data_IF_402467448419
#
_entry.id   IF_402467448419
#
_cell.length_a   1.000
_cell.length_b   1.000
_cell.length_c   1.000
_cell.angle_alpha   90.00
_cell.angle_beta   90.00
_cell.angle_gamma   90.00
#
_symmetry.space_group_name_H-M   'P 1'
#
loop_
_entity.id
_entity.type
_entity.pdbx_description
1 polymer ?
#
# COMPACT_ATOMS: atom_id res chain seq x y z
N UNK A 1 14.00 -35.87 -35.14
CA UNK A 1 13.53 -34.87 -35.74
C UNK A 1 11.96 -33.67 -35.37
N UNK A 2 11.23 -33.86 -35.31
CA UNK A 2 10.31 -33.44 -34.32
C UNK A 2 10.38 -33.10 -32.71
N UNK A 3 10.81 -33.97 -32.44
CA UNK A 3 10.78 -33.77 -30.61
C UNK A 3 11.66 -33.35 -30.71
N UNK A 4 13.06 -32.97 -31.01
CA UNK A 4 14.49 -31.96 -31.09
C UNK A 4 13.60 -30.79 -30.90
N UNK A 5 13.04 -30.53 -32.10
CA UNK A 5 12.53 -28.87 -31.99
C UNK A 5 11.27 -28.76 -31.20
N UNK A 6 10.62 -29.93 -30.53
CA UNK A 6 9.88 -29.52 -29.63
C UNK A 6 10.47 -29.23 -28.61
N UNK A 7 11.79 -29.98 -28.40
CA UNK A 7 12.37 -29.95 -27.07
C UNK A 7 12.99 -28.48 -26.75
N UNK A 8 13.58 -28.08 -28.07
CA UNK A 8 14.05 -26.73 -28.43
C UNK A 8 13.42 -25.43 -27.82
N UNK A 9 12.41 -26.00 -28.82
CA UNK A 9 11.42 -24.38 -28.68
C UNK A 9 10.42 -24.85 -27.05
N UNK A 10 10.39 -25.80 -26.34
CA UNK A 10 10.15 -25.65 -24.95
C UNK A 10 11.66 -25.12 -24.03
N UNK A 11 12.62 -25.33 -24.23
CA UNK A 11 13.62 -25.41 -23.53
C UNK A 11 13.77 -23.35 -23.76
N UNK A 12 13.54 -22.74 -24.69
CA UNK A 12 13.96 -21.55 -25.12
C UNK A 12 12.56 -20.90 -24.83
N UNK A 13 11.29 -20.98 -24.33
CA UNK A 13 10.24 -20.76 -23.94
C UNK A 13 10.50 -20.65 -22.39
N UNK A 14 10.96 -21.35 -21.65
CA UNK A 14 11.68 -21.62 -19.98
C UNK A 14 12.67 -21.03 -19.60
N UNK A 15 13.61 -20.68 -20.64
CA UNK A 15 14.58 -19.31 -20.21
C UNK A 15 14.43 -18.17 -20.01
N UNK A 16 13.10 -17.76 -21.34
CA UNK A 16 12.32 -16.46 -20.91
C UNK A 16 11.61 -16.41 -19.68
N UNK A 17 10.64 -17.58 -19.22
CA UNK A 17 9.57 -17.40 -18.43
C UNK A 17 11.00 -17.15 -17.27
N UNK A 18 11.79 -17.98 -17.05
CA UNK A 18 12.87 -17.91 -15.56
C UNK A 18 13.21 -16.45 -15.63
N UNK A 19 13.87 -16.02 -17.25
CA UNK A 19 14.24 -14.65 -16.87
C UNK A 19 13.17 -12.95 -16.26
N UNK A 20 12.05 -13.56 -16.60
CA UNK A 20 11.06 -12.72 -16.52
C UNK A 20 10.53 -12.78 -15.06
N UNK A 21 10.68 -13.82 -14.59
CA UNK A 21 10.36 -14.43 -13.03
C UNK A 21 11.67 -13.08 -12.38
N UNK A 22 12.68 -13.56 -12.38
CA UNK A 22 13.98 -13.24 -12.03
C UNK A 22 14.77 -11.54 -12.07
N UNK A 23 13.62 -11.07 -13.59
CA UNK A 23 13.39 -9.86 -13.62
C UNK A 23 12.64 -9.25 -12.53
N UNK A 24 11.49 -9.51 -12.63
CA UNK A 24 10.34 -9.56 -11.62
C UNK A 24 10.46 -9.21 -10.18
N UNK A 25 11.50 -10.07 -9.88
CA UNK A 25 12.05 -10.63 -8.22
C UNK A 25 13.28 -9.36 -7.87
N UNK A 26 14.12 -9.01 -9.12
CA UNK A 26 15.05 -7.88 -8.74
C UNK A 26 14.36 -6.31 -9.20
N UNK A 27 14.03 -5.93 -9.92
CA UNK A 27 12.79 -4.40 -10.35
C UNK A 27 12.04 -4.31 -9.08
N UNK A 28 11.65 -5.47 -8.71
CA UNK A 28 9.98 -4.97 -8.05
C UNK A 28 10.82 -4.10 -6.59
N UNK A 29 10.46 -2.55 -6.55
CA UNK A 29 10.51 -1.95 -5.45
C UNK A 29 10.00 -2.34 -4.12
N UNK A 30 10.72 -2.88 -3.27
CA UNK A 30 10.36 -3.18 -1.66
C UNK A 30 9.40 -2.00 -0.86
N UNK A 31 7.67 -2.39 -1.03
CA UNK A 31 7.61 -1.17 -0.03
C UNK A 31 7.66 -1.12 1.20
N UNK A 32 8.73 -1.73 1.44
CA UNK A 32 9.45 -1.12 2.97
C UNK A 32 10.40 0.00 2.64
N UNK A 33 10.98 0.62 1.41
CA UNK A 33 11.56 1.73 1.36
C UNK A 33 11.21 3.14 2.02
N UNK A 34 10.09 2.75 2.87
CA UNK A 34 9.64 4.32 3.63
C UNK A 34 9.94 4.02 5.14
N UNK A 35 10.70 3.11 5.38
CA UNK A 35 11.00 2.62 6.90
C UNK A 35 12.10 3.36 7.66
N UNK A 36 12.47 4.54 7.09
CA UNK A 36 13.50 5.24 7.75
C UNK A 36 13.25 6.19 8.80
N UNK A 37 12.47 6.78 9.28
CA UNK A 37 11.83 7.70 9.82
C UNK A 37 10.56 7.67 11.49
N UNK A 38 10.37 5.87 11.48
CA UNK A 38 9.74 5.55 12.73
C UNK A 38 10.32 4.28 13.31
N UNK A 39 10.90 4.34 14.21
CA UNK A 39 11.04 3.30 15.60
C UNK A 39 9.94 3.29 16.00
N UNK A 40 9.95 2.03 16.03
CA UNK A 40 9.25 0.97 17.49
C UNK A 40 7.87 0.78 17.94
N UNK A 41 6.74 1.74 18.02
CA UNK A 41 5.32 1.82 18.24
C UNK A 41 4.84 0.03 17.84
N UNK A 42 4.64 -0.60 18.71
CA UNK A 42 4.13 -2.01 18.58
C UNK A 42 2.22 -1.72 18.26
N UNK A 43 1.93 -2.14 17.34
CA UNK A 43 0.46 -2.34 17.38
C UNK A 43 -0.26 -3.55 18.38
N UNK A 44 -1.34 -3.06 18.75
CA UNK A 44 -2.03 -3.86 19.33
C UNK A 44 -2.53 -5.02 18.54
N UNK A 45 -3.25 -6.37 19.50
CA UNK A 45 -3.80 -7.20 18.14
C UNK A 45 -5.16 -6.78 17.98
N UNK A 46 -5.98 -6.07 18.92
CA UNK A 46 -6.86 -5.51 18.59
C UNK A 46 -7.23 -4.21 18.10
N UNK A 47 -6.26 -3.74 17.37
CA UNK A 47 -6.16 -2.61 16.51
C UNK A 47 -7.32 -2.80 15.37
N UNK A 48 -7.91 -2.56 14.96
CA UNK A 48 -8.35 -0.95 15.58
C UNK A 48 -9.15 -1.16 16.71
N UNK A 49 -9.23 -0.07 17.47
CA UNK A 49 -10.06 -0.13 19.10
C UNK A 49 -11.58 0.76 18.96
N UNK A 50 -10.87 2.30 18.37
CA UNK A 50 -12.47 3.15 18.29
C UNK A 50 -12.31 3.14 16.92
N UNK A 51 -11.56 3.51 16.20
CA UNK A 51 -11.36 4.00 14.54
C UNK A 51 -11.60 5.46 14.37
N UNK A 52 -10.96 5.97 15.15
CA UNK A 52 -10.79 7.58 15.44
C UNK A 52 -9.72 8.06 14.11
N UNK A 53 -10.32 8.22 12.98
CA UNK A 53 -9.17 8.54 11.88
C UNK A 53 -8.79 10.14 11.69
N UNK A 54 -7.63 10.31 11.47
CA UNK A 54 -6.90 11.46 11.15
C UNK A 54 -6.03 11.70 10.36
N UNK A 55 -6.14 12.81 9.54
CA UNK A 55 -4.95 13.19 8.69
C UNK A 55 -4.53 14.61 8.94
N UNK A 56 -3.52 14.88 8.78
CA UNK A 56 -2.30 15.42 9.07
C UNK A 56 -1.76 16.07 8.03
N UNK A 57 -1.57 17.06 7.15
CA UNK A 57 -1.11 17.94 5.76
C UNK A 57 -1.22 16.85 5.01
N UNK A 58 -1.76 15.62 4.53
CA UNK A 58 -1.48 15.13 3.77
C UNK A 58 -1.46 15.13 2.22
N UNK A 59 -0.53 14.97 1.61
CA UNK A 59 0.13 14.59 0.21
C UNK A 59 -0.23 13.31 -0.24
N UNK A 60 -0.72 13.05 -1.12
CA UNK A 60 -0.59 11.28 -1.63
C UNK A 60 -0.28 11.47 -3.33
N UNK A 61 0.47 10.90 -3.86
CA UNK A 61 0.39 10.74 -5.20
C UNK A 61 0.74 9.40 -5.51
N UNK A 62 0.57 9.03 -7.08
CA UNK A 62 0.99 8.07 -7.61
C UNK A 62 1.68 8.09 -9.05
N UNK A 63 1.63 9.47 -10.04
CA UNK A 63 2.40 9.58 -10.67
C UNK A 63 2.41 11.32 -10.54
N UNK A 64 0.76 11.78 -10.32
CA UNK A 64 0.74 13.31 -9.88
C UNK A 64 0.29 13.12 -8.40
N UNK A 65 0.39 14.72 -8.03
CA UNK A 65 -0.29 14.55 -6.57
C UNK A 65 -1.62 14.32 -6.66
N UNK A 66 -2.56 13.46 -6.47
CA UNK A 66 -3.63 13.25 -6.22
C UNK A 66 -4.89 13.98 -5.37
N UNK A 67 -4.10 14.03 -4.18
CA UNK A 67 -4.11 14.71 -3.03
C UNK A 67 -3.29 15.83 -2.38
N UNK A 68 -3.39 17.00 -2.21
CA UNK A 68 -2.40 18.37 -1.98
C UNK A 68 -2.49 18.57 -0.41
N UNK A 69 -2.38 18.78 0.75
CA UNK A 69 -2.32 19.13 2.00
C UNK A 69 -3.99 18.92 2.59
N UNK A 70 -4.06 17.77 2.67
CA UNK A 70 -5.55 17.85 3.19
C UNK A 70 -5.32 16.78 4.69
N UNK A 71 -5.97 18.02 5.08
CA UNK A 71 -6.41 17.55 6.82
C UNK A 71 -7.70 17.39 7.46
N UNK A 72 -7.93 16.23 7.85
CA UNK A 72 -9.57 15.85 8.32
C UNK A 72 -9.43 15.04 9.56
N UNK A 73 -9.97 15.11 10.48
CA UNK A 73 -10.78 13.83 11.98
C UNK A 73 -11.74 13.83 11.16
N UNK A 74 -12.09 12.21 11.87
CA UNK A 74 -13.15 11.49 11.63
C UNK A 74 -13.11 10.75 12.95
N UNK A 75 -14.30 11.15 13.87
CA UNK A 75 -14.36 10.93 15.18
C UNK A 75 -15.21 9.42 15.47
N UNK A 76 -14.45 8.49 16.15
CA UNK A 76 -15.06 6.97 16.31
C UNK A 76 -16.71 7.22 16.45
N UNK A 77 -17.29 6.05 15.62
CA UNK A 77 -18.52 5.67 15.46
C UNK A 77 -19.75 6.34 14.86
N UNK A 78 -18.83 7.73 14.45
CA UNK A 78 -19.61 8.83 13.02
C UNK A 78 -19.63 8.22 11.49
N UNK A 79 -20.61 8.33 10.83
CA UNK A 79 -20.78 8.28 9.63
C UNK A 79 -20.53 9.39 8.40
N UNK A 80 -19.01 10.08 8.40
CA UNK A 80 -18.89 10.58 7.62
C UNK A 80 -18.85 10.54 5.77
N UNK A 81 -19.63 11.56 5.23
CA UNK A 81 -19.93 11.16 3.70
C UNK A 81 -18.88 12.28 3.16
N UNK A 82 -17.80 11.72 2.31
CA UNK A 82 -16.96 12.36 0.87
C UNK A 82 -17.95 12.61 0.03
N UNK A 83 -17.57 14.47 -0.02
CA UNK A 83 -18.44 14.91 -1.40
C UNK A 83 -17.61 15.73 -2.33
N UNK A 84 -18.09 15.46 -3.32
CA UNK A 84 -17.04 16.54 -4.59
C UNK A 84 -16.87 15.72 -5.99
N UNK A 85 -16.59 16.99 -7.29
CA UNK A 85 -16.60 16.39 -8.52
C UNK A 85 -16.09 15.51 -9.28
N UNK A 86 -16.21 14.82 -10.06
CA UNK A 86 -15.28 13.60 -10.55
C UNK A 86 -14.00 14.23 -10.80
N UNK A 87 -12.96 13.43 -9.96
CA UNK A 87 -11.58 13.85 -10.74
C UNK A 87 -11.31 14.34 -9.20
N UNK A 88 -11.95 15.09 -8.30
CA UNK A 88 -11.47 15.90 -7.11
C UNK A 88 -10.77 15.07 -6.07
N UNK A 89 -10.32 14.14 -6.08
CA UNK A 89 -9.49 12.64 -4.88
C UNK A 89 -10.55 12.07 -4.05
N UNK A 90 -11.43 11.76 -4.33
CA UNK A 90 -12.41 11.10 -3.54
C UNK A 90 -11.83 10.27 -3.49
N UNK A 91 -11.86 9.00 -4.50
CA UNK A 91 -11.05 7.89 -4.45
C UNK A 91 -9.78 7.70 -3.99
N UNK A 92 -8.55 8.61 -4.04
CA UNK A 92 -7.25 8.34 -3.63
C UNK A 92 -7.37 8.78 -2.24
N UNK A 93 -8.15 9.51 -1.71
CA UNK A 93 -8.44 9.90 -0.08
C UNK A 93 -8.70 8.75 0.41
N UNK A 94 -9.90 7.73 0.16
CA UNK A 94 -9.76 6.23 0.38
C UNK A 94 -8.77 5.63 0.27
N UNK A 95 -7.89 5.14 -1.05
CA UNK A 95 -6.72 4.49 -1.27
C UNK A 95 -5.53 5.01 -0.15
N UNK A 96 -5.14 6.19 0.12
CA UNK A 96 -4.45 6.65 1.54
C UNK A 96 -4.57 6.06 2.68
N UNK A 97 -6.02 6.21 2.92
CA UNK A 97 -6.41 5.78 4.25
C UNK A 97 -5.95 4.05 4.20
N UNK A 98 -6.31 3.52 3.40
CA UNK A 98 -6.13 1.68 3.24
C UNK A 98 -4.48 1.78 3.21
N UNK A 99 -3.58 2.54 3.11
CA UNK A 99 -2.09 2.81 2.35
C UNK A 99 -2.27 1.73 1.37
N UNK A 100 -3.27 1.86 -0.04
CA UNK A 100 -2.71 1.50 -1.18
C UNK A 100 -1.94 2.83 -1.88
N UNK A 101 -2.36 3.93 -1.62
CA UNK A 101 -1.46 5.10 -2.37
C UNK A 101 -0.57 5.61 -1.21
N UNK A 102 0.28 5.35 -1.99
CA UNK A 102 1.96 6.40 -1.19
C UNK A 102 1.15 7.82 -0.44
N UNK A 103 1.82 8.01 0.01
CA UNK A 103 1.96 9.48 0.81
C UNK A 103 3.29 9.63 0.83
N UNK A 104 3.04 11.09 0.37
CA UNK A 104 4.96 11.63 0.11
C UNK A 104 5.42 12.59 0.99
N UNK A 105 3.64 12.95 1.89
CA UNK A 105 4.18 13.70 3.42
C UNK A 105 2.81 14.17 3.51
N UNK A 106 2.93 14.40 4.79
CA UNK A 106 2.10 14.16 5.96
C UNK A 106 1.91 12.33 6.92
N UNK A 107 0.73 12.99 7.16
CA UNK A 107 0.41 11.56 7.99
C UNK A 107 -0.75 11.20 8.28
N UNK A 108 -0.81 9.70 8.04
CA UNK A 108 -2.56 9.57 8.65
C UNK A 108 -2.17 8.07 9.69
N UNK A 109 -3.23 8.17 10.71
CA UNK A 109 -3.57 7.61 11.79
C UNK A 109 -4.68 6.87 12.38
N UNK A 110 -4.95 5.71 12.51
CA UNK A 110 -5.80 5.57 13.20
C UNK A 110 -5.84 5.00 14.26
N UNK A 111 -6.57 5.53 15.36
CA UNK A 111 -6.52 5.33 17.04
C UNK A 111 -5.01 5.68 17.61
N UNK A 112 -4.52 7.09 16.46
CA UNK A 112 -2.91 7.57 17.09
C UNK A 112 -1.86 6.65 16.54
N UNK A 113 -2.56 5.80 15.71
CA UNK A 113 -1.43 4.37 14.85
C UNK A 113 -1.36 5.20 13.70
N UNK A 114 -0.26 5.29 13.09
CA UNK A 114 0.45 5.35 11.68
C UNK A 114 -0.46 4.23 10.54
N UNK A 115 -1.10 4.73 9.59
CA UNK A 115 -1.33 3.58 8.76
C UNK A 115 -0.54 2.76 8.28
N UNK A 116 0.47 3.52 7.90
CA UNK A 116 2.00 2.97 6.65
C UNK A 116 2.34 1.32 7.99
N UNK A 117 1.93 1.78 9.09
CA UNK A 117 2.67 1.03 9.89
C UNK A 117 1.90 -0.21 10.18
N UNK A 118 0.55 -0.08 10.19
CA UNK A 118 -0.12 -0.97 10.86
C UNK A 118 -1.00 -2.01 9.53
N UNK A 119 -0.52 -2.01 8.52
CA UNK A 119 -0.78 -2.41 7.02
C UNK A 119 0.18 -3.64 6.80
N UNK A 120 1.61 -3.35 7.32
CA UNK A 120 2.61 -4.86 7.79
C UNK A 120 2.28 -5.76 8.70
N UNK A 121 1.90 -5.43 9.91
CA UNK A 121 1.86 -6.25 11.38
C UNK A 121 -0.48 -6.80 10.39
N UNK A 122 -0.81 -6.58 10.26
CA UNK A 122 -1.57 -7.44 9.27
C UNK A 122 -1.18 -8.60 8.20
N UNK A 123 -0.01 -8.15 7.57
CA UNK A 123 0.31 -9.11 6.62
C UNK A 123 1.35 -10.17 7.36
N UNK A 124 1.90 -10.20 8.23
CA UNK A 124 2.81 -10.67 8.75
C UNK A 124 1.64 -12.12 10.02
N UNK A 125 0.58 -10.96 10.27
CA UNK A 125 -0.22 -12.33 10.87
C UNK A 125 -0.97 -13.28 10.22
N UNK A 126 -0.87 -13.10 8.92
CA UNK A 126 -1.62 -14.70 8.53
C UNK A 126 -0.72 -15.67 8.54
N UNK A 127 -1.35 -17.05 8.96
CA UNK A 127 -0.57 -18.26 9.30
C UNK A 127 0.06 -18.58 8.19
N UNK A 128 1.34 -19.15 7.92
CA UNK A 128 1.46 -20.01 7.05
C UNK A 128 1.09 -21.69 7.09
N UNK A 129 0.41 -21.83 5.86
CA UNK A 129 -0.22 -22.74 5.61
C UNK A 129 0.42 -23.80 4.99
#
# INVERSE_FOLDING_TARGET
MAQAIKTWTMMEMSIGTVSRVQQLVNDTPSEDLYRDGCSGAVVPADWPTSGAIEFHDVVAASTTPALTNVSLDISPGTKTLICGASGSGKTSLLMSLLSILLIASGQITIDGIDTYRASHHARSAQPST
#
